data_IF_655363696498
#
_entry.id   IF_655363696498
#
_cell.length_a   1.000
_cell.length_b   1.000
_cell.length_c   1.000
_cell.angle_alpha   90.00
_cell.angle_beta   90.00
_cell.angle_gamma   90.00
#
_symmetry.space_group_name_H-M   'P 1'
#
loop_
_entity.id
_entity.type
_entity.pdbx_description
1 polymer ?
#
# COMPACT_ATOMS: atom_id res chain seq x y z
N UNK A 1 -9.01 3.84 32.89
CA UNK A 1 -7.88 4.05 32.28
C UNK A 1 -7.79 3.33 30.76
N UNK A 2 -7.84 4.58 29.86
CA UNK A 2 -8.61 3.59 28.52
C UNK A 2 -7.58 2.99 27.57
N UNK A 3 -7.49 2.53 26.23
CA UNK A 3 -6.96 1.27 25.64
C UNK A 3 -5.94 2.16 25.06
N UNK A 4 -6.02 3.43 24.98
CA UNK A 4 -5.13 4.32 24.36
C UNK A 4 -3.78 4.62 25.20
N UNK A 5 -4.18 4.71 26.49
CA UNK A 5 -2.62 4.54 27.63
C UNK A 5 -2.04 3.53 27.78
N UNK A 6 -2.82 2.49 27.60
CA UNK A 6 -2.17 1.01 28.07
C UNK A 6 -0.92 0.81 26.37
N UNK A 7 -1.38 1.58 25.25
CA UNK A 7 -0.64 0.90 23.59
C UNK A 7 0.48 2.09 24.19
N UNK A 8 1.00 3.21 24.52
CA UNK A 8 1.56 4.32 25.26
C UNK A 8 2.38 3.44 25.88
N UNK A 9 2.07 2.99 26.82
CA UNK A 9 2.96 2.49 28.36
C UNK A 9 3.70 1.37 27.25
N UNK A 10 3.44 0.33 26.72
CA UNK A 10 3.75 -0.62 26.18
C UNK A 10 5.09 -0.60 24.76
N UNK A 11 4.37 0.74 24.64
CA UNK A 11 5.73 1.47 23.31
C UNK A 11 7.02 2.05 23.86
N UNK A 12 7.07 2.25 25.46
CA UNK A 12 7.59 3.18 25.92
C UNK A 12 8.74 1.91 26.53
N UNK A 13 7.78 0.80 27.21
CA UNK A 13 8.92 -0.20 27.89
C UNK A 13 9.72 -0.84 26.41
N UNK A 14 9.30 -1.03 25.42
CA UNK A 14 9.91 -1.69 24.42
C UNK A 14 11.01 -0.76 24.09
N UNK A 15 10.97 0.69 24.08
CA UNK A 15 12.19 1.45 23.90
C UNK A 15 13.32 1.13 25.01
N UNK A 16 12.96 1.26 26.27
CA UNK A 16 13.35 1.02 27.03
C UNK A 16 14.25 -0.45 27.39
N UNK A 17 13.52 -1.84 26.65
CA UNK A 17 14.88 -2.64 26.62
C UNK A 17 15.32 -2.91 25.78
N UNK A 18 15.64 -2.17 25.02
CA UNK A 18 16.99 -2.46 23.47
C UNK A 18 16.27 -2.65 22.15
N UNK A 19 15.04 -2.29 22.41
CA UNK A 19 14.51 -2.78 21.03
C UNK A 19 14.54 -3.65 20.39
N UNK A 20 14.42 -5.53 20.81
CA UNK A 20 14.14 -6.42 20.08
C UNK A 20 13.01 -7.34 20.73
N UNK A 21 12.20 -7.73 19.44
CA UNK A 21 11.03 -8.39 20.01
C UNK A 21 11.45 -9.59 20.15
N UNK A 22 10.08 -9.85 21.48
CA UNK A 22 10.24 -10.75 22.26
C UNK A 22 9.66 -11.73 20.82
N UNK A 23 10.47 -13.32 21.53
CA UNK A 23 10.17 -14.56 20.70
C UNK A 23 8.86 -15.16 20.52
N UNK A 24 8.08 -14.13 21.30
CA UNK A 24 6.52 -14.67 21.10
C UNK A 24 6.04 -14.02 20.16
N UNK A 25 6.03 -11.96 20.14
CA UNK A 25 5.98 -11.35 19.59
C UNK A 25 6.26 -11.45 17.91
N UNK A 26 7.34 -11.83 17.71
CA UNK A 26 8.21 -12.39 16.36
C UNK A 26 6.99 -13.52 16.18
N UNK A 27 6.95 -14.45 16.73
CA UNK A 27 6.18 -15.66 16.09
C UNK A 27 4.51 -15.45 15.91
N UNK A 28 3.83 -14.59 16.77
CA UNK A 28 2.94 -13.51 16.68
C UNK A 28 2.92 -12.65 15.19
N UNK A 29 3.71 -12.30 15.15
CA UNK A 29 4.16 -11.59 14.21
C UNK A 29 4.06 -12.74 12.54
N UNK A 30 5.03 -13.33 12.29
CA UNK A 30 4.90 -14.39 11.14
C UNK A 30 3.20 -14.87 11.22
N UNK A 31 2.65 -15.37 12.41
CA UNK A 31 1.58 -15.64 12.17
C UNK A 31 0.34 -14.82 11.92
N UNK A 32 0.83 -13.40 12.26
CA UNK A 32 -0.09 -12.63 11.35
C UNK A 32 0.24 -12.06 9.99
N UNK A 33 1.23 -12.24 9.39
CA UNK A 33 1.63 -12.38 7.81
C UNK A 33 1.29 -13.59 7.19
N UNK A 34 1.08 -14.82 8.01
CA UNK A 34 0.86 -15.63 7.09
C UNK A 34 -0.58 -16.15 6.67
N UNK A 35 -1.84 -15.21 7.73
CA UNK A 35 -2.99 -15.03 7.76
C UNK A 35 -3.47 -14.46 6.91
N UNK A 36 -2.92 -12.83 6.95
CA UNK A 36 -2.71 -12.17 5.57
C UNK A 36 -2.37 -12.72 4.37
N UNK A 37 -1.58 -13.13 3.89
CA UNK A 37 -1.40 -13.88 3.06
C UNK A 37 -2.40 -14.85 2.37
N UNK A 38 -3.42 -15.25 3.23
CA UNK A 38 -4.19 -16.26 2.96
C UNK A 38 -3.34 -18.36 3.18
N UNK A 39 -2.48 -18.05 3.70
CA UNK A 39 -1.54 -19.00 4.07
C UNK A 39 -1.90 -19.88 5.33
N UNK A 40 -2.04 -20.92 5.79
CA UNK A 40 -2.30 -22.01 6.95
C UNK A 40 -1.49 -21.70 8.02
N UNK A 41 -1.42 -22.00 8.81
CA UNK A 41 -0.93 -21.54 10.62
C UNK A 41 0.29 -22.00 10.80
N UNK A 42 -0.04 -23.06 9.91
CA UNK A 42 2.16 -23.70 9.68
C UNK A 42 3.19 -22.60 8.98
N UNK A 43 2.81 -22.30 8.08
CA UNK A 43 3.43 -21.63 6.99
C UNK A 43 4.24 -20.26 8.10
N UNK A 44 3.85 -19.98 9.20
CA UNK A 44 4.58 -18.86 10.09
C UNK A 44 6.29 -19.44 10.26
N UNK A 45 6.33 -20.75 10.46
CA UNK A 45 6.97 -21.50 10.79
C UNK A 45 8.66 -20.96 9.42
N UNK A 46 7.62 -21.05 8.33
CA UNK A 46 8.64 -20.79 7.26
C UNK A 46 9.23 -19.11 7.23
N UNK A 47 7.74 -18.28 7.66
CA UNK A 47 7.90 -16.63 7.43
C UNK A 47 9.42 -16.34 8.82
N UNK A 48 8.94 -17.35 10.14
CA UNK A 48 10.14 -17.03 11.01
C UNK A 48 11.52 -17.66 10.54
N UNK A 49 11.88 -18.76 9.83
CA UNK A 49 13.29 -19.18 9.17
C UNK A 49 13.17 -18.54 8.21
N UNK A 50 12.81 -17.91 7.13
CA UNK A 50 13.12 -16.98 6.52
C UNK A 50 13.73 -15.47 7.10
N UNK A 51 13.13 -15.15 8.36
CA UNK A 51 13.66 -13.80 8.64
C UNK A 51 14.78 -14.15 9.67
N UNK A 52 14.90 -15.26 10.19
CA UNK A 52 16.02 -15.80 10.82
C UNK A 52 17.52 -16.06 10.16
N UNK A 53 17.51 -16.68 8.67
CA UNK A 53 18.44 -17.42 8.40
C UNK A 53 18.73 -16.76 6.85
N UNK A 54 17.56 -15.69 6.32
CA UNK A 54 18.17 -14.89 4.83
C UNK A 54 18.82 -13.42 5.81
N UNK A 55 19.57 -12.65 4.79
CA UNK A 55 19.93 -11.56 4.65
C UNK A 55 18.83 -10.74 4.46
N UNK A 56 18.75 -9.48 5.63
CA UNK A 56 17.45 -8.87 5.14
C UNK A 56 17.55 -7.86 3.69
N UNK A 57 16.60 -8.31 2.79
CA UNK A 57 16.14 -7.60 1.33
C UNK A 57 17.12 -5.86 1.47
N UNK A 58 18.01 -5.30 0.73
CA UNK A 58 18.36 -4.24 0.65
C UNK A 58 16.93 -3.48 -0.14
N UNK A 59 16.20 -2.23 0.78
CA UNK A 59 15.09 -1.31 -0.32
C UNK A 59 15.50 -0.19 -0.35
N UNK A 60 15.57 0.27 -1.31
CA UNK A 60 15.24 1.86 -2.14
C UNK A 60 14.29 2.51 -1.93
N UNK A 61 13.73 3.26 -1.27
CA UNK A 61 12.13 3.80 -1.48
C UNK A 61 12.17 4.67 -2.07
N UNK A 62 11.52 5.49 -2.98
CA UNK A 62 11.59 6.57 -3.87
C UNK A 62 10.22 6.97 -4.11
N UNK A 63 10.23 8.36 -3.43
CA UNK A 63 8.74 9.20 -3.86
C UNK A 63 9.00 10.15 -5.01
N UNK A 64 7.93 9.93 -5.76
CA UNK A 64 7.78 10.92 -6.84
C UNK A 64 6.47 12.00 -6.44
N UNK A 65 5.76 12.02 -7.43
CA UNK A 65 4.31 13.32 -7.58
C UNK A 65 3.26 12.65 -6.46
N UNK A 66 3.41 12.74 -4.96
CA UNK A 66 2.65 11.96 -3.96
C UNK A 66 2.18 13.14 -2.82
N UNK A 67 1.63 12.45 -2.08
CA UNK A 67 1.32 13.40 -0.44
C UNK A 67 1.81 12.37 0.73
N UNK A 68 2.86 11.26 0.59
CA UNK A 68 3.41 11.03 1.81
C UNK A 68 2.10 9.76 2.39
N UNK A 69 1.06 9.69 1.89
CA UNK A 69 0.15 8.98 2.45
C UNK A 69 0.61 7.47 2.82
N UNK A 70 0.96 6.74 1.77
CA UNK A 70 1.65 5.74 1.96
C UNK A 70 2.72 5.33 3.24
N UNK A 71 3.73 6.08 3.30
CA UNK A 71 4.28 5.94 4.11
C UNK A 71 3.92 6.07 4.90
N UNK A 72 3.31 7.36 5.29
CA UNK A 72 2.74 7.63 7.06
C UNK A 72 1.64 6.85 7.09
N UNK A 73 1.21 5.75 6.39
CA UNK A 73 0.05 4.67 6.59
C UNK A 73 1.50 3.43 6.87
N UNK A 74 2.63 3.61 6.26
CA UNK A 74 3.26 2.70 6.81
C UNK A 74 4.02 2.42 8.28
N UNK A 75 4.24 3.94 8.54
CA UNK A 75 4.59 4.19 9.90
C UNK A 75 3.49 3.72 10.91
N UNK A 76 2.40 3.79 10.67
CA UNK A 76 1.36 3.55 11.54
C UNK A 76 0.95 2.24 11.94
N UNK A 77 1.87 1.15 11.27
CA UNK A 77 1.47 -0.33 11.19
C UNK A 77 1.74 -0.74 12.68
N UNK A 78 0.67 -1.32 12.77
CA UNK A 78 0.94 -1.99 14.24
C UNK A 78 1.13 -3.34 14.39
N UNK A 79 0.95 -4.20 13.38
CA UNK A 79 1.61 -5.67 13.64
C UNK A 79 2.24 -6.23 12.34
N UNK A 80 3.53 -5.94 12.13
CA UNK A 80 4.10 -5.56 12.46
C UNK A 80 4.39 -3.93 12.79
N UNK A 81 4.90 -3.15 13.73
CA UNK A 81 5.41 -2.17 13.90
C UNK A 81 6.51 -2.14 13.17
N UNK A 82 6.17 -0.63 12.31
CA UNK A 82 7.22 0.49 11.68
C UNK A 82 8.90 0.16 12.03
N UNK A 83 9.07 -0.33 13.05
CA UNK A 83 10.61 -0.38 13.82
C UNK A 83 10.94 -1.69 13.43
N UNK A 84 10.07 -3.09 13.55
CA UNK A 84 10.18 -4.23 13.27
C UNK A 84 10.25 -4.57 11.74
N UNK A 85 9.45 -3.69 11.04
CA UNK A 85 9.64 -4.00 9.79
C UNK A 85 11.26 -3.75 9.19
N UNK A 86 11.61 -2.39 9.70
CA UNK A 86 12.89 -1.83 9.16
C UNK A 86 13.89 -2.40 9.70
N UNK A 87 13.68 -2.59 10.90
CA UNK A 87 15.12 -3.19 11.71
C UNK A 87 15.09 -4.99 11.76
N UNK A 88 13.96 -5.95 11.63
CA UNK A 88 13.87 -7.01 11.07
C UNK A 88 13.67 -7.62 9.81
N UNK A 89 13.04 -7.09 9.24
CA UNK A 89 12.44 -7.38 7.83
C UNK A 89 13.08 -7.00 7.01
N UNK A 90 13.57 -5.84 6.46
CA UNK A 90 14.12 -5.24 5.19
C UNK A 90 15.11 -4.27 5.77
N UNK A 91 16.26 -4.06 4.54
CA UNK A 91 17.37 -2.79 5.16
C UNK A 91 16.49 -2.07 4.55
N UNK A 92 15.88 -0.69 5.26
CA UNK A 92 15.97 0.58 4.55
C UNK A 92 16.63 1.03 4.29
N UNK A 93 17.69 1.17 3.16
CA UNK A 93 18.86 2.17 2.64
C UNK A 93 18.84 3.37 2.39
N UNK A 94 17.54 3.72 1.52
CA UNK A 94 17.55 4.97 1.50
C UNK A 94 15.55 5.31 1.69
N UNK A 95 15.38 6.30 1.81
CA UNK A 95 14.24 6.47 2.14
C UNK A 95 13.87 8.22 2.67
N UNK A 96 13.72 8.92 1.27
CA UNK A 96 14.03 10.63 0.84
C UNK A 96 13.27 11.59 2.32
N UNK A 97 11.82 10.52 2.98
CA UNK A 97 11.26 11.22 3.93
C UNK A 97 11.27 10.65 5.29
N UNK A 98 12.47 10.03 6.16
CA UNK A 98 12.56 9.52 6.70
C UNK A 98 13.84 9.37 7.11
N UNK A 99 14.85 9.25 6.32
CA UNK A 99 15.85 9.42 6.70
C UNK A 99 16.63 10.43 6.83
N UNK A 100 17.71 10.48 7.74
CA UNK A 100 18.14 11.61 8.60
C UNK A 100 19.19 12.75 7.29
N UNK A 101 19.73 12.20 6.38
CA UNK A 101 20.86 12.66 5.35
C UNK A 101 19.63 13.41 4.71
N UNK A 102 20.67 14.66 4.33
CA UNK A 102 19.96 15.38 2.97
C UNK A 102 21.00 15.87 2.51
N UNK A 103 20.30 16.40 1.06
CA UNK A 103 21.63 16.87 0.16
C UNK A 103 22.36 16.16 -0.62
N UNK A 104 23.77 16.51 -0.22
CA UNK A 104 24.79 15.70 -1.36
C UNK A 104 25.07 14.24 -0.20
N UNK A 105 24.78 14.06 0.89
CA UNK A 105 24.49 12.95 1.91
C UNK A 105 23.53 12.40 1.40
N UNK A 106 22.70 12.38 0.93
CA UNK A 106 21.51 12.04 0.62
C UNK A 106 21.20 11.09 -0.62
N UNK A 107 21.97 11.77 -1.58
CA UNK A 107 22.60 11.60 -3.20
C UNK A 107 24.02 10.47 -2.94
N UNK A 108 24.24 10.65 -1.93
CA UNK A 108 25.54 9.53 -1.34
C UNK A 108 24.98 7.85 -1.20
N UNK A 109 24.14 8.41 -0.06
CA UNK A 109 23.18 7.26 0.68
C UNK A 109 22.51 6.67 -0.38
N UNK A 110 21.75 7.35 -1.34
CA UNK A 110 21.14 6.48 -2.79
C UNK A 110 22.57 5.88 -4.24
N UNK A 111 23.88 6.65 -3.85
CA UNK A 111 24.24 5.79 -5.16
C UNK A 111 25.04 4.20 -4.24
N UNK A 112 25.61 4.59 -2.60
CA UNK A 112 25.78 3.53 -2.03
C UNK A 112 24.78 2.29 -2.52
N UNK A 113 23.46 2.98 -1.65
CA UNK A 113 22.37 1.69 -1.51
C UNK A 113 22.13 0.73 -3.19
N UNK A 114 22.51 1.72 -4.19
CA UNK A 114 22.63 1.09 -5.61
C UNK A 114 24.00 0.40 -5.96
N UNK A 115 24.65 0.18 -5.43
CA UNK A 115 26.05 -0.43 -5.76
C UNK A 115 26.42 -1.70 -4.44
N UNK A 116 25.22 -1.63 -3.99
CA UNK A 116 24.67 -2.92 -3.16
C UNK A 116 25.04 -4.67 -3.91
N UNK A 117 26.38 -4.80 -3.62
CA UNK A 117 26.92 -6.21 -4.30
C UNK A 117 25.35 -7.60 -4.14
N UNK A 118 24.52 -7.21 -3.03
CA UNK A 118 23.79 -8.92 -3.22
C UNK A 118 22.12 -7.61 -3.57
N UNK A 119 22.54 -6.51 -4.48
CA UNK A 119 21.47 -6.10 -4.85
C UNK A 119 19.77 -5.37 -4.39
N UNK A 120 19.05 -4.91 -4.72
CA UNK A 120 17.88 -4.23 -3.97
C UNK A 120 16.42 -4.45 -4.83
N UNK A 121 15.87 -4.30 -3.83
CA UNK A 121 14.62 -4.06 -4.55
C UNK A 121 14.32 -2.20 -4.65
N UNK A 122 13.58 -2.06 -5.10
CA UNK A 122 13.12 -0.75 -5.20
C UNK A 122 11.37 -0.32 -4.95
N UNK A 123 11.46 0.32 -4.22
CA UNK A 123 9.86 0.42 -3.74
C UNK A 123 9.41 2.52 -4.43
N UNK A 124 8.34 2.61 -5.05
CA UNK A 124 7.89 3.70 -5.43
C UNK A 124 6.57 4.00 -4.84
N UNK A 125 6.80 5.36 -4.50
CA UNK A 125 5.50 5.88 -3.40
C UNK A 125 5.10 7.05 -4.85
N UNK A 126 4.19 7.41 -5.35
CA UNK A 126 3.78 8.47 -6.11
C UNK A 126 3.68 8.41 -7.14
N UNK A 127 3.23 9.09 -8.47
CA UNK A 127 2.86 9.15 -9.56
C UNK A 127 4.12 9.33 -10.24
N UNK A 128 4.52 9.49 -11.59
CA UNK A 128 5.76 9.78 -12.64
C UNK A 128 5.50 10.81 -13.44
N UNK A 129 5.73 12.07 -13.37
CA UNK A 129 5.12 13.18 -14.36
C UNK A 129 5.82 12.63 -15.75
N UNK A 130 5.42 12.94 -16.88
CA UNK A 130 6.02 12.73 -18.17
C UNK A 130 5.86 13.75 -19.22
N UNK A 131 4.80 15.08 -19.33
CA UNK A 131 5.19 15.86 -19.79
C UNK A 131 6.26 16.63 -19.71
N UNK A 132 6.61 17.53 -21.12
CA UNK A 132 8.10 18.50 -21.22
C UNK A 132 9.20 17.36 -20.71
N UNK A 133 9.13 16.34 -20.96
CA UNK A 133 10.70 15.60 -20.56
C UNK A 133 10.96 15.14 -18.86
N UNK A 134 9.35 15.08 -18.38
CA UNK A 134 9.22 15.35 -16.93
C UNK A 134 9.83 15.83 -15.73
N UNK A 135 10.01 17.55 -16.28
CA UNK A 135 10.46 18.59 -15.61
C UNK A 135 9.63 19.38 -14.42
N UNK A 136 7.97 18.77 -14.69
CA UNK A 136 7.32 18.38 -13.44
C UNK A 136 7.47 17.75 -12.16
N UNK A 137 8.29 17.16 -11.89
CA UNK A 137 9.06 16.48 -11.02
C UNK A 137 10.34 16.40 -10.77
N UNK A 138 11.34 16.48 -9.77
CA UNK A 138 12.42 16.68 -9.87
C UNK A 138 12.86 16.21 -8.44
N UNK A 139 13.81 15.85 -8.26
CA UNK A 139 14.59 15.28 -6.92
C UNK A 139 16.15 15.55 -7.11
N UNK A 140 16.84 16.15 -6.45
CA UNK A 140 18.53 16.11 -6.24
C UNK A 140 19.15 16.87 -7.89
N UNK A 141 17.86 17.99 -8.26
CA UNK A 141 18.40 18.57 -10.00
C UNK A 141 17.43 17.48 -10.94
N UNK A 142 17.36 16.11 -10.84
CA UNK A 142 16.77 15.01 -11.67
C UNK A 142 15.73 14.78 -11.91
N UNK A 143 15.32 14.44 -12.93
CA UNK A 143 13.62 14.51 -12.78
C UNK A 143 13.17 13.01 -12.46
N UNK A 144 12.29 12.81 -11.84
CA UNK A 144 11.76 11.63 -11.24
C UNK A 144 11.43 10.50 -12.28
N UNK A 145 11.36 10.79 -13.49
CA UNK A 145 11.45 10.37 -14.62
C UNK A 145 12.71 9.41 -14.94
N UNK A 146 13.89 10.59 -15.12
CA UNK A 146 15.16 9.51 -15.28
C UNK A 146 15.71 8.83 -14.11
N UNK A 147 15.65 9.35 -12.85
CA UNK A 147 15.86 9.21 -11.73
C UNK A 147 15.41 7.89 -11.39
N UNK A 148 14.13 7.63 -11.15
CA UNK A 148 13.04 6.39 -11.62
C UNK A 148 13.68 5.46 -12.54
N UNK A 149 13.78 5.69 -13.36
CA UNK A 149 14.81 4.72 -14.93
C UNK A 149 15.74 4.26 -14.35
N UNK A 150 16.65 4.75 -14.11
CA UNK A 150 18.35 4.50 -12.97
C UNK A 150 17.89 3.78 -12.18
N UNK A 151 17.20 4.15 -11.53
CA UNK A 151 17.66 3.01 -9.87
C UNK A 151 16.31 2.04 -10.39
N UNK A 152 15.67 2.00 -10.88
CA UNK A 152 14.13 0.67 -10.87
C UNK A 152 14.97 -0.16 -11.96
N UNK A 153 15.78 0.30 -13.19
CA UNK A 153 16.41 -0.66 -14.00
C UNK A 153 17.50 -1.44 -13.61
N UNK A 154 17.98 -0.85 -12.42
CA UNK A 154 19.16 -1.72 -11.80
C UNK A 154 18.15 -2.87 -10.59
N UNK A 155 17.55 -2.64 -10.27
CA UNK A 155 16.56 -3.35 -9.28
C UNK A 155 16.34 -4.81 -9.21
N UNK A 156 16.27 -6.05 -8.58
CA UNK A 156 16.07 -7.23 -8.23
C UNK A 156 13.99 -7.07 -8.76
N UNK A 157 13.51 -6.25 -8.07
CA UNK A 157 12.22 -5.57 -8.61
C UNK A 157 11.94 -4.64 -7.79
N UNK A 158 10.38 -4.38 -8.51
CA UNK A 158 9.98 -3.04 -8.10
C UNK A 158 8.57 -3.41 -7.84
N UNK A 159 8.59 -2.36 -6.60
CA UNK A 159 7.03 -2.13 -6.28
C UNK A 159 6.28 -0.69 -6.39
N UNK A 160 5.20 -0.78 -6.38
CA UNK A 160 4.36 0.76 -6.77
C UNK A 160 3.71 0.24 -5.48
N UNK A 161 3.89 1.52 -4.58
CA UNK A 161 3.25 1.65 -3.53
C UNK A 161 2.05 2.54 -3.56
N UNK A 162 0.70 2.21 -3.25
CA UNK A 162 -0.10 3.22 -3.44
C UNK A 162 -0.74 3.78 -4.74
N UNK A 163 -2.07 3.65 -4.81
CA UNK A 163 -3.00 4.00 -6.33
C UNK A 163 -2.08 4.83 -7.18
N UNK A 164 -1.51 6.29 -6.89
CA UNK A 164 -0.54 7.05 -7.38
C UNK A 164 0.66 6.11 -8.21
N UNK A 165 1.60 5.18 -7.46
CA UNK A 165 2.54 4.91 -8.13
C UNK A 165 1.70 3.54 -9.15
N UNK A 166 1.23 2.73 -8.70
CA UNK A 166 0.13 1.88 -9.66
C UNK A 166 -0.61 2.43 -10.87
N UNK A 167 -1.04 3.73 -10.82
CA UNK A 167 -2.20 4.19 -11.99
C UNK A 167 -1.93 5.58 -12.23
N UNK A 168 -1.22 6.38 -11.51
CA UNK A 168 -1.25 7.77 -11.65
C UNK A 168 -1.81 8.69 -10.48
N UNK A 169 -3.02 7.55 -9.84
CA UNK A 169 -3.62 8.28 -8.88
C UNK A 169 -4.29 9.99 -9.01
N UNK A 170 -4.85 10.85 -7.74
CA UNK A 170 -5.26 11.97 -8.31
C UNK A 170 -3.90 13.10 -9.34
N UNK A 171 -3.15 12.73 -9.30
CA UNK A 171 -2.25 13.64 -10.13
C UNK A 171 -2.30 13.34 -11.33
N UNK A 172 -2.97 12.26 -11.61
CA UNK A 172 -3.17 11.53 -13.41
C UNK A 172 -4.49 12.09 -13.92
N UNK A 173 -5.50 12.43 -12.66
CA UNK A 173 -6.64 12.55 -13.12
C UNK A 173 -6.96 13.86 -14.04
N UNK A 174 -7.66 13.50 -14.56
CA UNK A 174 -8.30 15.36 -15.45
C UNK A 174 -7.97 16.22 -14.97
N UNK A 175 -7.19 17.59 -15.48
CA UNK A 175 -7.10 17.30 -16.72
C UNK A 175 -5.36 17.24 -16.80
N UNK A 176 -4.96 16.35 -15.90
CA UNK A 176 -4.00 16.06 -15.90
C UNK A 176 -2.39 16.92 -16.31
N UNK A 177 -2.30 18.16 -15.85
CA UNK A 177 -1.54 19.42 -16.42
C UNK A 177 -0.06 18.86 -16.54
N UNK A 178 0.63 17.98 -15.64
CA UNK A 178 1.93 17.11 -15.32
C UNK A 178 2.00 15.81 -16.55
N UNK A 179 1.09 15.41 -17.27
CA UNK A 179 0.79 13.90 -17.79
C UNK A 179 1.42 13.19 -16.98
N UNK A 180 0.94 13.00 -15.47
CA UNK A 180 1.39 11.75 -14.42
C UNK A 180 0.65 10.59 -15.02
N UNK A 181 1.36 9.64 -14.87
CA UNK A 181 1.25 8.21 -14.69
C UNK A 181 1.72 7.30 -13.69
N UNK A 182 0.89 6.13 -13.73
CA UNK A 182 1.94 4.73 -13.03
C UNK A 182 3.19 4.33 -13.22
N UNK A 183 3.96 3.97 -12.32
CA UNK A 183 5.11 3.23 -12.57
C UNK A 183 5.68 2.68 -13.81
N UNK A 184 4.56 1.29 -13.84
CA UNK A 184 4.35 0.66 -15.03
C UNK A 184 4.14 1.18 -16.16
N UNK A 185 3.47 2.28 -16.58
CA UNK A 185 3.52 3.27 -17.63
C UNK A 185 4.85 3.76 -18.36
N UNK A 186 5.29 4.22 -16.69
CA UNK A 186 6.47 5.55 -17.63
C UNK A 186 7.53 4.63 -17.36
N UNK A 187 7.63 3.66 -17.00
CA UNK A 187 8.98 2.49 -17.13
C UNK A 187 8.79 1.02 -18.30
N UNK A 188 7.61 1.69 -18.83
CA UNK A 188 7.03 0.72 -20.03
C UNK A 188 7.89 0.38 -20.91
N UNK A 189 9.00 1.35 -21.34
CA UNK A 189 10.01 0.80 -22.77
C UNK A 189 11.13 0.19 -22.03
N UNK A 190 11.01 0.46 -20.81
CA UNK A 190 12.37 -0.85 -20.11
C UNK A 190 12.27 -2.21 -20.15
N UNK A 191 10.81 -2.78 -19.60
CA UNK A 191 10.26 -3.68 -19.65
C UNK A 191 9.81 -3.91 -18.40
N UNK A 192 10.01 -3.50 -17.19
CA UNK A 192 9.58 -2.86 -15.98
C UNK A 192 8.17 -3.11 -15.45
N UNK A 193 7.64 -4.11 -15.39
CA UNK A 193 6.32 -4.62 -14.41
C UNK A 193 6.49 -4.17 -12.94
N UNK A 194 5.91 -3.73 -12.39
CA UNK A 194 5.76 -3.46 -11.16
C UNK A 194 5.05 -4.18 -10.20
N UNK A 195 5.44 -4.77 -8.86
CA UNK A 195 3.97 -5.53 -8.19
C UNK A 195 3.41 -3.79 -7.90
N UNK A 196 2.14 -3.94 -8.07
CA UNK A 196 1.27 -2.67 -7.54
C UNK A 196 0.47 -3.03 -6.17
N UNK A 197 1.32 -2.60 -5.38
CA UNK A 197 0.21 -2.30 -3.81
C UNK A 197 -0.87 -1.51 -4.11
N UNK A 198 -1.69 -1.50 -4.59
CA UNK A 198 -2.99 -0.12 -4.79
C UNK A 198 -3.80 -0.35 -3.49
N UNK A 199 -4.24 1.60 -2.79
CA UNK A 199 -4.97 1.68 -2.52
C UNK A 199 -4.65 3.39 -1.74
N UNK A 200 -5.45 3.86 -1.33
CA UNK A 200 -5.06 5.62 -1.06
C UNK A 200 -5.55 5.97 0.55
N UNK A 201 -4.73 5.74 1.52
CA UNK A 201 -3.20 4.56 1.56
C UNK A 201 -3.23 2.84 1.05
N UNK A 202 -2.15 2.45 0.60
CA UNK A 202 -2.65 1.05 0.60
C UNK A 202 -2.35 0.33 2.07
N UNK A 203 -3.36 -0.99 2.72
CA UNK A 203 -2.90 -1.24 3.77
C UNK A 203 -1.55 -1.80 4.35
N UNK A 204 -0.61 -1.08 5.33
CA UNK A 204 0.72 -1.65 5.33
C UNK A 204 1.04 -2.94 5.36
N UNK A 205 -0.09 -4.23 5.56
CA UNK A 205 0.20 -5.02 5.71
C UNK A 205 0.39 -5.94 4.21
N UNK A 206 -0.20 -5.41 3.71
CA UNK A 206 -0.17 -5.71 1.70
C UNK A 206 0.77 -5.45 1.18
N UNK A 207 1.90 -4.40 1.95
CA UNK A 207 3.17 -4.65 1.83
C UNK A 207 4.12 -4.88 2.35
N UNK A 208 4.15 -5.38 3.66
CA UNK A 208 4.56 -6.54 4.38
C UNK A 208 4.72 -7.78 3.95
N UNK A 209 3.54 -8.75 3.92
CA UNK A 209 3.03 -9.55 2.93
C UNK A 209 3.99 -9.69 2.00
N UNK A 210 3.98 -9.20 0.91
CA UNK A 210 4.57 -8.81 -0.56
C UNK A 210 5.84 -8.72 -0.29
N UNK A 211 6.75 -8.48 0.48
CA UNK A 211 8.00 -7.90 0.96
C UNK A 211 8.33 -9.82 1.06
N UNK A 212 7.27 -9.89 2.31
CA UNK A 212 7.58 -11.55 2.89
C UNK A 212 7.67 -12.55 2.13
N UNK A 213 6.93 -12.31 1.23
CA UNK A 213 6.50 -13.33 -0.14
C UNK A 213 7.14 -13.46 -0.80
N UNK A 214 8.00 -12.62 -1.05
CA UNK A 214 9.17 -12.46 -1.79
C UNK A 214 10.48 -13.26 -1.61
N UNK A 215 10.61 -13.21 0.01
CA UNK A 215 11.68 -13.24 0.54
C UNK A 215 11.14 -15.02 0.94
N UNK A 216 10.03 -15.81 0.60
CA UNK A 216 9.74 -16.82 1.45
C UNK A 216 9.59 -18.05 -0.20
N UNK A 217 8.63 -17.11 -0.76
CA UNK A 217 8.41 -17.95 -2.54
C UNK A 217 9.12 -17.36 -3.46
N UNK A 218 9.39 -16.41 -3.76
CA UNK A 218 9.47 -15.30 -4.61
C UNK A 218 8.16 -14.59 -4.73
N UNK A 219 8.10 -14.39 -6.54
CA UNK A 219 7.24 -13.88 -7.33
C UNK A 219 5.55 -13.89 -6.80
N UNK A 220 4.72 -13.27 -6.14
CA UNK A 220 3.18 -13.65 -6.08
C UNK A 220 2.60 -13.86 -7.22
N UNK A 221 1.55 -14.80 -7.23
CA UNK A 221 0.29 -14.67 -8.33
C UNK A 221 -0.44 -13.51 -8.41
N UNK A 222 0.01 -12.77 -9.62
CA UNK A 222 -0.45 -11.42 -10.04
C UNK A 222 -1.89 -11.43 -10.51
N UNK A 223 -3.00 -10.31 -10.50
CA UNK A 223 -4.05 -9.99 -11.14
C UNK A 223 -3.62 -9.63 -12.03
N UNK A 224 -4.52 -9.27 -13.26
CA UNK A 224 -4.27 -8.70 -14.24
C UNK A 224 -3.70 -7.02 -14.52
N UNK A 225 -3.90 -6.22 -13.78
CA UNK A 225 -3.61 -5.41 -13.15
C UNK A 225 -2.29 -4.77 -12.28
N UNK A 226 -1.33 -5.98 -12.30
CA UNK A 226 -0.29 -6.19 -11.28
C UNK A 226 -0.43 -6.42 -9.90
N UNK A 227 -1.65 -6.63 -8.90
CA UNK A 227 -1.63 -6.71 -7.89
C UNK A 227 -1.27 -8.22 -7.30
N UNK A 228 -1.27 -8.73 -5.85
CA UNK A 228 -0.71 -10.22 -5.94
C UNK A 228 -2.44 -9.97 -5.45
N UNK A 229 -2.83 -11.38 -5.99
CA UNK A 229 -3.93 -11.79 -5.68
C UNK A 229 -4.50 -12.14 -4.30
N UNK A 230 -3.29 -12.71 -3.49
CA UNK A 230 -3.75 -13.20 -2.24
C UNK A 230 -4.04 -12.01 -1.10
N UNK A 231 -3.78 -10.63 -1.44
CA UNK A 231 -4.69 -9.19 -0.91
C UNK A 231 -5.92 -8.79 -1.67
N UNK A 232 -5.96 -9.08 -3.14
CA UNK A 232 -6.90 -8.39 -4.22
C UNK A 232 -7.50 -9.61 -5.08
N UNK A 233 -7.12 -10.53 -4.54
CA UNK A 233 -8.13 -12.10 -5.36
C UNK A 233 -10.02 -11.45 -5.10
N UNK A 234 -10.34 -10.64 -4.45
CA UNK A 234 -11.96 -10.79 -3.86
C UNK A 234 -12.10 -9.32 -3.75
N UNK A 235 -13.11 -9.21 -4.16
CA UNK A 235 -13.91 -7.52 -4.19
C UNK A 235 -14.12 -7.54 -2.50
N UNK A 236 -14.10 -5.99 -2.78
CA UNK A 236 -14.68 -5.67 -0.83
C UNK A 236 -16.03 -5.76 -0.53
N UNK A 237 -17.10 -6.19 -1.37
CA UNK A 237 -18.20 -6.33 -1.03
C UNK A 237 -18.72 -8.00 -0.94
N UNK A 238 -17.75 -8.86 -1.77
CA UNK A 238 -17.92 -10.22 -1.17
C UNK A 238 -17.48 -10.57 0.29
N UNK A 239 -16.77 -9.77 1.04
CA UNK A 239 -16.74 -10.24 2.33
C UNK A 239 -16.77 -8.82 3.11
N UNK A 240 -17.88 -8.02 2.88
CA UNK A 240 -18.85 -6.73 3.77
C UNK A 240 -19.34 -7.25 4.72
N UNK A 241 -19.25 -6.53 5.76
CA UNK A 241 -19.68 -6.89 6.71
C UNK A 241 -21.99 -6.65 6.58
N UNK A 242 -21.60 -5.63 5.49
CA UNK A 242 -23.41 -5.22 5.02
C UNK A 242 -23.89 -5.75 3.95
N UNK A 243 -23.30 -7.27 3.55
CA UNK A 243 -23.71 -7.83 2.55
C UNK A 243 -24.61 -8.36 2.84
N UNK A 244 -25.18 -8.63 4.10
CA UNK A 244 -26.69 -9.55 3.81
C UNK A 244 -27.78 -8.24 3.88
N UNK A 245 -27.22 -7.12 4.09
CA UNK A 245 -28.52 -6.01 3.86
C UNK A 245 -28.33 -5.71 1.86
N UNK A 246 -27.18 -6.10 1.28
CA UNK A 246 -27.22 -5.80 0.08
C UNK A 246 -28.15 -6.82 -0.35
N UNK A 247 -27.99 -8.50 0.05
CA UNK A 247 -28.92 -9.10 -0.59
C UNK A 247 -30.14 -9.36 -0.32
N UNK A 248 -30.86 -8.58 0.66
CA UNK A 248 -32.14 -8.49 1.48
C UNK A 248 -32.74 -7.25 0.81
N UNK A 249 -32.04 -6.34 -0.21
CA UNK A 249 -32.41 -5.22 -1.17
C UNK A 249 -32.65 -3.97 0.28
N UNK A 250 -32.06 -4.22 1.72
CA UNK A 250 -32.05 -3.03 2.58
C UNK A 250 -30.89 -2.13 2.38
N UNK A 251 -31.08 -0.80 1.85
CA UNK A 251 -30.11 0.18 1.54
C UNK A 251 -30.54 1.57 1.94
N UNK A 252 -29.33 2.14 3.18
CA UNK A 252 -29.54 3.46 3.51
C UNK A 252 -30.09 4.58 2.32
N UNK A 253 -31.17 5.10 2.86
CA UNK A 253 -31.55 6.54 1.72
C UNK A 253 -30.85 7.65 1.84
N UNK A 254 -29.97 7.86 3.01
CA UNK A 254 -29.12 9.00 3.36
C UNK A 254 -28.19 8.36 4.31
N UNK A 255 -27.34 9.28 4.66
CA UNK A 255 -25.97 9.01 5.45
C UNK A 255 -26.53 9.20 7.23
N UNK A 256 -27.94 10.20 7.03
CA UNK A 256 -28.29 10.26 8.69
C UNK A 256 -29.54 9.62 8.89
N UNK A 257 -30.22 8.54 7.83
CA UNK A 257 -31.21 7.78 8.22
C UNK A 257 -30.93 7.11 9.17
N UNK A 258 -32.14 6.28 9.80
CA UNK A 258 -32.37 5.08 11.15
C UNK A 258 -31.35 3.84 10.29
N UNK A 259 -31.72 3.56 9.22
CA UNK A 259 -31.20 2.50 8.11
C UNK A 259 -29.72 2.72 8.24
N UNK A 260 -29.11 3.80 7.91
CA UNK A 260 -27.75 4.00 7.86
C UNK A 260 -26.99 3.28 9.20
N UNK A 261 -27.87 4.08 10.36
CA UNK A 261 -27.50 4.02 11.39
C UNK A 261 -27.55 2.30 12.27
N UNK A 262 -28.66 1.66 11.21
CA UNK A 262 -28.59 0.75 11.42
C UNK A 262 -27.54 -0.14 10.97
N UNK A 263 -26.99 -0.17 10.12
CA UNK A 263 -25.63 -0.56 9.41
C UNK A 263 -26.46 -0.98 8.04
N UNK A 264 -27.26 -0.43 7.31
CA UNK A 264 -27.68 -0.60 5.84
C UNK A 264 -26.92 -0.39 5.11
N UNK A 265 -27.06 -1.47 3.71
CA UNK A 265 -25.95 -1.26 2.84
C UNK A 265 -25.79 0.23 2.63
N UNK A 266 -24.60 0.75 2.03
CA UNK A 266 -24.45 1.52 1.35
C UNK A 266 -24.44 1.94 0.03
N UNK A 267 -24.91 0.74 -0.65
CA UNK A 267 -24.95 1.08 -2.20
C UNK A 267 -25.42 2.13 -2.59
N UNK A 268 -27.18 2.88 -2.47
CA UNK A 268 -27.19 3.88 -3.19
C UNK A 268 -27.01 5.41 -2.66
N UNK A 269 -25.57 5.22 -1.67
CA UNK A 269 -24.61 6.42 -0.74
C UNK A 269 -23.40 6.07 -2.00
N UNK A 270 -23.30 5.50 -3.04
CA UNK A 270 -22.18 5.66 -4.13
C UNK A 270 -21.31 4.38 -3.54
N UNK A 271 -21.61 3.38 -3.08
CA UNK A 271 -20.59 2.42 -2.52
C UNK A 271 -20.03 1.69 -3.83
N UNK A 272 -18.75 2.08 -3.86
CA UNK A 272 -18.12 0.98 -4.86
C UNK A 272 -17.55 -0.50 -4.85
N UNK A 273 -17.76 -0.96 -3.42
CA UNK A 273 -17.43 -2.00 -3.07
C UNK A 273 -17.67 -2.99 -3.70
N UNK A 274 -18.67 -3.49 -4.87
CA UNK A 274 -18.89 -4.00 -6.18
C UNK A 274 -17.71 -4.28 -6.59
N UNK A 275 -16.84 -3.05 -7.20
CA UNK A 275 -15.81 -2.79 -8.24
C UNK A 275 -14.71 -2.30 -7.75
N UNK A 276 -14.66 -2.75 -6.46
CA UNK A 276 -13.27 -3.16 -5.99
C UNK A 276 -12.58 -4.32 -5.59
N UNK A 277 -11.81 -4.04 -5.59
CA UNK A 277 -10.64 -5.34 -5.31
C UNK A 277 -10.12 -4.97 -3.86
N UNK A 278 -10.05 -5.94 -2.94
CA UNK A 278 -9.18 -4.90 -2.12
C UNK A 278 -9.32 -6.23 -0.57
N UNK A 279 -8.71 -6.11 0.47
CA UNK A 279 -9.04 -6.92 1.82
C UNK A 279 -9.27 -6.51 3.21
N UNK A 280 -10.05 -4.92 2.50
CA UNK A 280 -10.30 -3.73 3.57
C UNK A 280 -11.27 -4.44 4.28
N UNK A 281 -12.82 -5.41 4.22
CA UNK A 281 -13.28 -5.96 5.07
C UNK A 281 -12.29 -6.84 6.01
N UNK A 282 -11.13 -7.65 6.12
CA UNK A 282 -10.85 -8.78 6.54
C UNK A 282 -9.88 -8.32 7.19
N UNK A 283 -8.92 -7.61 6.39
CA UNK A 283 -7.30 -7.06 7.17
C UNK A 283 -8.20 -5.81 7.96
N UNK A 284 -8.71 -4.60 7.80
CA UNK A 284 -8.96 -3.40 7.98
C UNK A 284 -7.64 -2.91 7.86
N UNK A 285 -7.35 -1.49 7.84
CA UNK A 285 -6.63 -0.74 7.76
C UNK A 285 -5.88 -0.35 9.12
N UNK A 286 -4.97 -0.87 8.86
CA UNK A 286 -3.87 -1.01 10.38
C UNK A 286 -4.75 -2.09 11.15
N UNK A 287 -5.55 -2.41 11.14
CA UNK A 287 -5.98 -3.71 12.08
C UNK A 287 -7.29 -2.84 13.05
N UNK A 288 -7.37 -1.67 12.59
CA UNK A 288 -8.38 -0.40 13.30
C UNK A 288 -9.18 -0.68 12.73
N UNK A 289 -10.18 -0.16 11.69
CA UNK A 289 -11.41 0.02 11.00
C UNK A 289 -10.91 -0.06 9.63
N UNK A 290 -12.76 0.42 8.69
CA UNK A 290 -12.22 0.97 7.05
C UNK A 290 -13.58 1.61 7.15
N UNK A 291 -13.56 2.21 5.53
CA UNK A 291 -14.53 3.20 5.80
C UNK A 291 -15.88 2.46 5.53
N UNK A 292 -16.34 1.48 4.74
CA UNK A 292 -17.96 1.13 5.07
C UNK A 292 -18.37 0.47 6.85
N UNK A 293 -17.09 0.06 7.43
CA UNK A 293 -17.57 -0.48 8.98
C UNK A 293 -17.59 1.22 9.47
N UNK A 294 -16.97 2.11 9.29
CA UNK A 294 -16.91 3.59 9.64
C UNK A 294 -18.45 4.21 9.26
N UNK A 295 -19.03 3.86 7.88
CA UNK A 295 -20.66 4.33 7.66
C UNK A 295 -20.14 5.12 6.50
N UNK A 296 -19.24 5.27 5.48
CA UNK A 296 -18.67 5.78 4.80
C UNK A 296 -18.78 4.57 3.69
N UNK A 297 -19.11 4.87 2.13
CA UNK A 297 -19.32 4.11 1.11
C UNK A 297 -17.34 3.68 0.59
N UNK A 298 -17.27 2.44 0.23
CA UNK A 298 -16.24 2.56 -0.56
C UNK A 298 -16.43 3.58 -1.75
N UNK A 299 -15.11 3.99 -1.74
CA UNK A 299 -14.82 4.80 -2.89
C UNK A 299 -13.61 4.63 -4.00
N UNK A 300 -13.55 3.14 -4.13
CA UNK A 300 -12.91 2.15 -5.38
C UNK A 300 -11.33 2.83 -5.02
N UNK A 301 -10.96 3.27 -4.11
CA UNK A 301 -9.46 3.94 -3.69
C UNK A 301 -8.30 2.98 -4.37
N UNK A 302 -8.32 1.54 -4.54
CA UNK A 302 -7.44 0.44 -5.03
C UNK A 302 -7.48 0.56 -6.78
N UNK A 303 -8.61 0.72 -7.19
CA UNK A 303 -8.98 0.92 -8.53
C UNK A 303 -8.46 1.76 -10.00
N UNK A 304 -7.27 0.97 -11.06
CA UNK A 304 -7.41 2.05 -11.95
C UNK A 304 -8.45 2.94 -12.50
N UNK A 305 -8.09 4.26 -12.69
CA UNK A 305 -9.40 5.28 -13.11
C UNK A 305 -10.12 5.81 -11.07
N UNK A 306 -9.90 5.78 -10.21
CA UNK A 306 -10.03 5.74 -8.88
C UNK A 306 -10.79 7.11 -9.27
N UNK A 307 -9.94 8.24 -9.06
CA UNK A 307 -9.81 9.31 -9.05
C UNK A 307 -10.78 10.18 -9.94
N UNK A 308 -11.18 9.83 -11.18
CA UNK A 308 -11.93 9.91 -12.44
C UNK A 308 -13.39 9.36 -12.65
N UNK A 309 -12.80 7.85 -11.94
CA UNK A 309 -14.44 7.26 -12.24
C UNK A 309 -15.04 6.77 -11.13
N UNK A 310 -14.26 6.46 -9.66
CA UNK A 310 -14.96 6.42 -8.56
C UNK A 310 -15.34 7.07 -7.53
N UNK A 311 -14.07 8.39 -7.87
CA UNK A 311 -14.62 9.05 -6.47
C UNK A 311 -15.64 10.09 -6.46
N UNK A 312 -15.78 10.41 -5.14
CA UNK A 312 -17.40 10.79 -5.16
C UNK A 312 -17.10 12.35 -5.62
N UNK A 313 -16.25 13.28 -5.86
CA UNK A 313 -16.31 14.28 -6.94
C UNK A 313 -16.57 14.47 -8.01
N UNK A 314 -16.29 13.13 -8.54
CA UNK A 314 -17.16 13.25 -10.20
C UNK A 314 -18.31 12.69 -10.23
N UNK A 315 -19.68 13.05 -9.77
CA UNK A 315 -20.98 12.41 -9.83
C UNK A 315 -21.72 12.25 -10.98
N UNK A 316 -21.46 13.27 -11.66
CA UNK A 316 -22.15 13.07 -13.20
C UNK A 316 -21.50 11.70 -13.67
N UNK A 317 -19.77 11.17 -13.65
CA UNK A 317 -19.67 10.19 -14.30
C UNK A 317 -20.21 8.93 -13.49
N UNK A 318 -20.77 9.13 -11.97
CA UNK A 318 -21.26 7.96 -11.58
C UNK A 318 -22.94 7.69 -11.61
N UNK A 319 -23.25 8.41 -11.95
CA UNK A 319 -24.56 8.71 -12.46
C UNK A 319 -25.06 7.99 -14.11
N UNK A 320 -24.19 8.05 -14.88
CA UNK A 320 -24.13 8.11 -15.75
C UNK A 320 -24.21 6.26 -16.41
N UNK A 321 -23.44 5.75 -15.55
CA UNK A 321 -23.08 4.42 -15.14
C UNK A 321 -24.41 3.21 -15.14
N UNK A 322 -25.64 3.96 -14.32
CA UNK A 322 -26.67 3.42 -13.74
C UNK A 322 -27.98 3.42 -14.86
N UNK A 323 -27.91 3.51 -15.90
CA UNK A 323 -28.64 3.09 -16.76
C UNK A 323 -28.34 2.16 -17.18
N UNK A 324 -28.37 1.22 -16.86
CA UNK A 324 -28.46 -0.24 -17.64
C UNK A 324 -29.80 -1.09 -17.01
#
# INVERSE_FOLDING_TARGET
MSSSSRISAKLLDRQLEGGRMSRRDFMKFCGIVAAAMGMPPAFAADVAQALETKKRPSVIYMHGAECTGCTEGLLRAVDPYVDTLIMEVISLDYCETIMAAAGHAAEQALEKAMKNPDGYYCTIEGAIPLRDGGVWGKVGGETMLSLFARVAGKAKGVIAMGTCACYGGIQAAAPNPSGAVGVGEALAAMGIKPINISGCPPNPINYIGTVVHLLTKGMPDLDAVGRPKMFFGSTVHDKCQRRKHFDAGEFAPSFQSKEARAGWCLHLLGCRGPYTYNNCPTAQFNQTNWPVRAGAPCIGCSEPGFWDQYAPFNRDVLMKGEKA
#
